data_IF_762232995016
#
_entry.id   IF_762232995016
#
_cell.length_a   1.000
_cell.length_b   1.000
_cell.length_c   1.000
_cell.angle_alpha   90.00
_cell.angle_beta   90.00
_cell.angle_gamma   90.00
#
_symmetry.space_group_name_H-M   'P 1'
#
loop_
_entity.id
_entity.type
_entity.pdbx_description
1 polymer ?
#
# COMPACT_ATOMS: atom_id res chain seq x y z
N UNK A 1 -2.76 -2.32 -7.00
CA UNK A 1 -4.00 -1.77 -6.91
C UNK A 1 -3.85 -2.11 -4.83
N UNK A 2 -4.02 -1.00 -4.13
CA UNK A 2 -4.25 -1.28 -2.46
C UNK A 2 -5.77 -1.36 -1.99
N UNK A 3 -6.77 -1.91 -3.00
CA UNK A 3 -8.48 -1.07 -2.48
C UNK A 3 -8.82 -2.30 -2.60
N UNK A 4 -8.41 -3.83 -1.92
CA UNK A 4 -9.20 -5.13 -1.48
C UNK A 4 -8.25 -6.21 -2.37
N UNK A 5 -7.37 -5.98 -2.72
CA UNK A 5 -6.86 -7.43 -3.25
C UNK A 5 -5.68 -7.59 -2.60
N UNK A 6 -5.11 -8.98 -2.12
CA UNK A 6 -4.41 -9.16 -1.07
C UNK A 6 -2.51 -9.28 -1.83
N UNK A 7 -2.21 -7.71 -2.27
CA UNK A 7 -1.21 -7.47 -3.34
C UNK A 7 -0.26 -6.63 -2.34
N UNK A 8 -0.92 -6.14 -1.54
CA UNK A 8 0.23 -4.99 -0.73
C UNK A 8 1.18 -5.90 -0.08
N UNK A 9 1.34 -6.71 0.21
CA UNK A 9 2.68 -7.84 0.01
C UNK A 9 3.81 -8.30 -0.67
N UNK A 10 3.11 -7.50 -2.18
CA UNK A 10 4.34 -6.88 -3.51
C UNK A 10 5.42 -5.87 -3.01
N UNK A 11 4.63 -4.85 -2.28
CA UNK A 11 5.43 -3.52 -1.98
C UNK A 11 6.57 -3.60 -1.44
N UNK A 12 6.75 -4.79 -0.34
CA UNK A 12 8.20 -5.35 0.51
C UNK A 12 9.49 -6.07 -0.33
N UNK A 13 8.31 -7.06 -1.37
CA UNK A 13 9.98 -7.92 -2.02
C UNK A 13 10.17 -6.11 -2.84
N UNK A 14 9.66 -5.60 -3.33
CA UNK A 14 9.87 -4.62 -4.82
C UNK A 14 10.76 -3.66 -3.93
N UNK A 15 10.52 -3.19 -2.77
CA UNK A 15 11.14 -1.99 -1.65
C UNK A 15 12.97 -3.11 -1.13
N UNK A 16 12.56 -4.37 -1.15
CA UNK A 16 13.92 -5.22 -0.61
C UNK A 16 14.73 -5.47 -1.66
N UNK A 17 14.43 -5.62 -2.70
CA UNK A 17 14.72 -5.73 -4.54
C UNK A 17 15.17 -4.19 -4.72
N UNK A 18 15.10 -3.37 -4.54
CA UNK A 18 15.38 -1.96 -5.45
C UNK A 18 15.77 -0.91 -4.63
N UNK A 19 15.39 -0.46 -3.31
CA UNK A 19 15.73 0.30 -1.90
C UNK A 19 15.73 1.29 -2.62
N UNK A 20 14.52 1.46 -3.48
CA UNK A 20 14.44 2.90 -4.14
C UNK A 20 13.05 3.75 -3.09
N UNK A 21 12.94 4.74 -2.93
CA UNK A 21 11.82 5.44 -2.62
C UNK A 21 10.63 5.23 -3.23
N UNK A 22 8.96 4.57 -2.35
CA UNK A 22 8.11 4.89 -2.66
C UNK A 22 7.49 6.07 -2.53
N UNK A 23 6.60 6.58 -4.10
CA UNK A 23 6.31 8.19 -3.90
C UNK A 23 4.78 8.27 -3.46
N UNK A 24 4.27 7.89 -4.09
CA UNK A 24 2.95 7.09 -4.10
C UNK A 24 2.38 6.03 -4.43
N UNK A 25 0.65 5.87 -3.81
CA UNK A 25 -0.25 4.63 -3.75
C UNK A 25 -0.98 5.34 -4.21
N UNK A 26 -1.96 4.02 -5.39
CA UNK A 26 -2.90 4.08 -5.82
C UNK A 26 -4.17 2.96 -5.11
N UNK A 27 -5.26 3.72 -4.41
CA UNK A 27 -6.25 3.25 -3.45
C UNK A 27 -7.67 3.32 -4.33
N UNK A 28 -7.70 3.33 -5.22
CA UNK A 28 -9.24 3.25 -5.84
C UNK A 28 -8.37 3.57 -7.75
N UNK A 29 -9.86 3.63 -8.18
CA UNK A 29 -9.85 3.40 -9.48
C UNK A 29 -9.99 4.94 -10.44
N UNK A 30 -10.34 6.24 -9.52
CA UNK A 30 -10.23 7.47 -9.53
C UNK A 30 -9.53 8.02 -9.90
N UNK A 31 -9.03 9.77 -10.29
CA UNK A 31 -7.77 10.08 -10.68
C UNK A 31 -7.46 11.06 -9.41
N UNK A 32 -8.54 11.13 -8.42
CA UNK A 32 -8.54 11.46 -7.06
C UNK A 32 -7.85 10.80 -6.14
N UNK A 33 -7.75 9.16 -6.32
CA UNK A 33 -7.44 7.63 -5.59
C UNK A 33 -5.76 7.65 -5.51
N UNK A 34 -4.90 8.68 -6.39
CA UNK A 34 -3.82 8.46 -6.03
C UNK A 34 -3.11 9.31 -4.69
N UNK A 35 -2.41 9.25 -3.49
CA UNK A 35 -2.13 9.19 -2.55
C UNK A 35 -0.54 9.34 -2.45
N UNK A 36 0.26 10.25 -1.67
CA UNK A 36 1.20 10.24 -1.05
C UNK A 36 1.61 8.97 -0.39
N UNK A 37 2.95 8.16 -0.71
CA UNK A 37 3.20 6.92 0.59
C UNK A 37 3.58 7.27 1.68
N UNK A 38 2.63 7.01 2.17
CA UNK A 38 3.39 6.59 4.04
C UNK A 38 2.94 5.92 4.61
N UNK A 39 4.43 5.28 5.05
CA UNK A 39 5.06 3.30 5.49
C UNK A 39 3.63 3.50 6.40
N UNK A 40 3.83 4.54 7.62
CA UNK A 40 3.31 3.98 8.95
C UNK A 40 1.69 3.62 8.53
N UNK A 41 1.16 4.39 8.03
CA UNK A 41 -0.31 4.33 7.58
C UNK A 41 -0.66 3.47 6.55
N UNK A 42 -0.09 3.19 6.13
CA UNK A 42 0.03 1.58 5.10
C UNK A 42 0.49 0.22 6.26
N UNK A 43 1.36 0.73 7.00
CA UNK A 43 1.46 -1.08 7.74
C UNK A 43 0.01 -1.02 8.81
N UNK A 44 -0.20 0.23 9.42
CA UNK A 44 -1.44 0.11 10.44
C UNK A 44 -2.55 -0.09 9.63
N UNK A 45 -3.17 0.12 8.13
CA UNK A 45 -4.43 -0.77 7.53
C UNK A 45 -4.48 -1.67 7.20
N UNK A 46 -2.92 -2.10 6.59
CA UNK A 46 -2.52 -3.64 6.27
C UNK A 46 -3.07 -4.65 7.58
N UNK A 47 -2.68 -4.08 9.04
CA UNK A 47 -2.97 -4.67 9.98
C UNK A 47 -4.45 -4.21 10.11
N UNK A 48 -5.09 -3.44 10.56
CA UNK A 48 -6.51 -3.00 10.68
C UNK A 48 -7.20 -4.17 9.97
N UNK A 49 -7.41 -4.33 8.58
CA UNK A 49 -8.21 -5.37 7.66
C UNK A 49 -7.97 -6.44 8.54
N UNK A 50 -6.65 -7.25 9.28
CA UNK A 50 -7.22 -8.38 9.48
C UNK A 50 -7.67 -8.81 11.25
N UNK A 51 -7.77 -7.67 11.89
CA UNK A 51 -9.01 -7.75 13.31
C UNK A 51 -10.03 -7.11 13.02
N UNK A 52 -10.19 -6.95 11.70
CA UNK A 52 -12.03 -7.03 11.62
C UNK A 52 -12.66 -8.01 10.28
N UNK A 53 -11.67 -9.24 10.33
CA UNK A 53 -11.76 -10.31 9.59
C UNK A 53 -11.92 -11.61 10.06
#
# INVERSE_FOLDING_TARGET
>A
KLDGTAKGGVIFALAKQFGLPIRYIGVGEGIDDLRTFEADAFVQALFAERENA
#
